data_IF_277842772483
#
_entry.id   IF_277842772483
#
_cell.length_a   1.000
_cell.length_b   1.000
_cell.length_c   1.000
_cell.angle_alpha   90.00
_cell.angle_beta   90.00
_cell.angle_gamma   90.00
#
_symmetry.space_group_name_H-M   'P 1'
#
loop_
_entity.id
_entity.type
_entity.pdbx_description
1 polymer ?
2 non-polymer ?
3 non-polymer ?
4 water ?
#
# COMPACT_ATOMS: atom_id res chain seq x y z
N UNK A 3 -5.68 24.07 -1.67
CA UNK A 3 -7.01 23.73 -1.14
C UNK A 3 -7.15 22.26 -0.85
N UNK A 4 -6.40 21.76 0.15
CA UNK A 4 -6.42 20.36 0.58
C UNK A 4 -7.57 20.05 1.51
N UNK A 5 -8.13 18.83 1.40
CA UNK A 5 -9.21 18.30 2.23
C UNK A 5 -9.10 16.77 2.30
N UNK A 6 -9.14 16.21 3.52
CA UNK A 6 -9.06 14.77 3.74
C UNK A 6 -10.33 14.03 3.29
N UNK A 7 -11.46 14.75 3.23
CA UNK A 7 -12.78 14.22 2.84
C UNK A 7 -13.04 14.36 1.33
N UNK A 8 -12.01 14.79 0.56
CA UNK A 8 -12.07 14.99 -0.90
C UNK A 8 -10.84 14.36 -1.57
N UNK A 9 -10.97 13.97 -2.86
CA UNK A 9 -9.85 13.42 -3.63
C UNK A 9 -8.96 14.56 -4.11
N UNK A 10 -7.66 14.49 -3.78
CA UNK A 10 -6.69 15.52 -4.13
C UNK A 10 -5.77 15.05 -5.25
N UNK A 11 -5.40 15.99 -6.16
CA UNK A 11 -4.47 15.71 -7.27
C UNK A 11 -3.04 15.65 -6.74
N UNK A 12 -2.06 15.19 -7.56
CA UNK A 12 -0.67 15.08 -7.13
C UNK A 12 -0.07 16.42 -6.65
N UNK A 13 -0.43 17.54 -7.31
CA UNK A 13 0.04 18.89 -6.93
C UNK A 13 -0.42 19.23 -5.50
N UNK A 14 -1.66 18.87 -5.15
CA UNK A 14 -2.26 19.09 -3.82
C UNK A 14 -1.62 18.14 -2.78
N UNK A 15 -1.39 16.86 -3.15
CA UNK A 15 -0.78 15.84 -2.28
C UNK A 15 0.68 16.20 -1.96
N UNK A 16 1.45 16.63 -2.98
CA UNK A 16 2.86 17.04 -2.84
C UNK A 16 2.97 18.25 -1.90
N UNK A 17 2.04 19.22 -2.03
CA UNK A 17 1.98 20.42 -1.19
C UNK A 17 1.57 20.04 0.24
N UNK A 18 0.78 18.96 0.39
CA UNK A 18 0.34 18.44 1.69
C UNK A 18 1.49 17.73 2.41
N UNK A 19 2.27 16.88 1.71
CA UNK A 19 3.41 16.15 2.29
C UNK A 19 4.44 17.09 2.90
N UNK A 20 4.63 18.28 2.30
CA UNK A 20 5.54 19.31 2.79
C UNK A 20 4.94 20.06 3.99
N UNK A 21 3.65 20.42 3.91
CA UNK A 21 2.94 21.17 4.95
C UNK A 21 2.65 20.36 6.22
N UNK A 22 2.26 19.08 6.09
CA UNK A 22 1.95 18.20 7.22
C UNK A 22 3.24 17.91 8.04
N UNK A 23 4.40 17.84 7.36
CA UNK A 23 5.72 17.62 7.97
C UNK A 23 6.16 18.88 8.72
N UNK A 24 5.91 20.08 8.15
CA UNK A 24 6.25 21.37 8.73
C UNK A 24 5.38 21.70 9.96
N UNK A 25 4.08 21.35 9.91
CA UNK A 25 3.13 21.57 11.00
C UNK A 25 3.37 20.61 12.17
N UNK A 26 3.91 19.41 11.87
CA UNK A 26 4.21 18.37 12.87
C UNK A 26 5.67 17.88 12.72
N UNK A 27 6.69 18.67 13.15
CA UNK A 27 8.09 18.22 12.97
C UNK A 27 8.53 17.08 13.90
N UNK A 28 7.95 17.01 15.10
CA UNK A 28 8.27 15.99 16.12
C UNK A 28 7.69 14.60 15.80
N UNK A 29 6.68 14.53 14.91
CA UNK A 29 6.04 13.26 14.54
C UNK A 29 6.35 12.78 13.12
N UNK A 30 6.36 13.70 12.14
CA UNK A 30 6.60 13.34 10.73
C UNK A 30 7.90 13.95 10.17
N UNK A 31 8.62 13.14 9.36
CA UNK A 31 9.83 13.52 8.63
C UNK A 31 9.69 12.99 7.19
N UNK A 32 9.87 13.88 6.21
CA UNK A 32 9.71 13.58 4.79
C UNK A 32 11.04 13.41 4.04
N UNK A 33 11.12 12.37 3.17
CA UNK A 33 12.28 12.04 2.33
C UNK A 33 11.83 11.53 0.95
N UNK A 34 12.69 11.70 -0.07
CA UNK A 34 12.45 11.22 -1.43
C UNK A 34 13.29 9.97 -1.67
N UNK A 35 12.62 8.81 -1.88
CA UNK A 35 13.28 7.51 -2.06
C UNK A 35 13.77 7.29 -3.51
N UNK A 36 13.21 8.03 -4.46
CA UNK A 36 13.58 7.92 -5.87
C UNK A 36 12.76 8.80 -6.80
N UNK A 37 12.92 8.56 -8.12
CA UNK A 37 12.22 9.28 -9.18
C UNK A 37 11.47 8.32 -10.12
N UNK A 38 10.34 8.79 -10.67
CA UNK A 38 9.49 8.02 -11.59
C UNK A 38 10.03 8.10 -13.04
N UNK A 39 9.33 7.46 -14.01
CA UNK A 39 9.68 7.46 -15.44
C UNK A 39 9.65 8.86 -16.04
N UNK A 40 8.66 9.70 -15.63
CA UNK A 40 8.52 11.08 -16.10
C UNK A 40 9.47 12.03 -15.37
N UNK A 41 9.90 11.66 -14.16
CA UNK A 41 10.82 12.45 -13.36
C UNK A 41 10.27 13.01 -12.05
N UNK A 42 9.08 12.54 -11.62
CA UNK A 42 8.46 12.98 -10.37
C UNK A 42 9.06 12.27 -9.16
N UNK A 43 9.24 13.01 -8.05
CA UNK A 43 9.81 12.49 -6.81
C UNK A 43 8.86 11.56 -6.06
N UNK A 44 9.37 10.40 -5.61
CA UNK A 44 8.60 9.41 -4.85
C UNK A 44 8.82 9.74 -3.37
N UNK A 45 7.87 10.48 -2.76
CA UNK A 45 7.95 10.90 -1.37
C UNK A 45 7.49 9.84 -0.37
N UNK A 46 8.21 9.74 0.76
CA UNK A 46 7.97 8.79 1.84
C UNK A 46 7.94 9.54 3.18
N UNK A 47 6.94 9.24 4.03
CA UNK A 47 6.76 9.86 5.34
C UNK A 47 7.02 8.89 6.49
N UNK A 48 7.89 9.29 7.43
CA UNK A 48 8.22 8.49 8.62
C UNK A 48 7.41 9.07 9.79
N UNK A 49 6.33 8.36 10.17
CA UNK A 49 5.41 8.80 11.23
C UNK A 49 5.72 8.13 12.58
N UNK A 50 5.87 8.95 13.62
CA UNK A 50 6.16 8.51 14.98
C UNK A 50 7.22 9.32 15.68
N UNK A 51 7.23 9.28 17.03
CA UNK A 51 8.20 9.99 17.87
C UNK A 51 9.58 9.31 17.71
N UNK A 52 10.65 10.07 17.33
CA UNK A 52 11.97 9.44 17.12
C UNK A 52 12.60 8.78 18.35
N UNK A 53 13.47 7.80 18.10
CA UNK A 53 14.17 7.06 19.14
C UNK A 53 15.11 5.99 18.62
N UNK A 54 15.88 5.31 19.50
CA UNK A 54 16.83 4.28 19.02
C UNK A 54 16.27 2.86 18.96
N UNK A 55 16.82 2.03 18.04
CA UNK A 55 16.48 0.60 17.79
C UNK A 55 14.96 0.34 17.63
N UNK A 56 14.23 1.31 17.04
CA UNK A 56 12.79 1.22 16.84
C UNK A 56 12.38 0.27 15.69
N UNK A 57 11.43 -0.67 15.93
CA UNK A 57 10.96 -1.52 14.82
C UNK A 57 10.01 -0.71 13.92
N UNK A 58 9.84 -1.15 12.66
CA UNK A 58 9.00 -0.40 11.72
C UNK A 58 8.00 -1.23 10.92
N UNK A 59 6.97 -0.54 10.38
CA UNK A 59 5.92 -1.11 9.53
C UNK A 59 5.89 -0.26 8.24
N UNK A 60 5.94 -0.93 7.08
CA UNK A 60 5.90 -0.26 5.78
C UNK A 60 4.50 -0.33 5.18
N UNK A 61 3.98 0.83 4.73
CA UNK A 61 2.67 0.94 4.11
C UNK A 61 2.70 1.79 2.85
N UNK A 62 2.33 1.18 1.72
CA UNK A 62 2.27 1.86 0.42
C UNK A 62 0.82 1.98 -0.06
N UNK A 63 0.54 3.05 -0.82
CA UNK A 63 -0.76 3.34 -1.40
C UNK A 63 -0.53 3.77 -2.86
N UNK A 64 -1.47 3.43 -3.73
CA UNK A 64 -1.43 3.80 -5.14
C UNK A 64 -0.45 3.10 -6.04
N UNK A 65 -0.38 1.75 -5.97
CA UNK A 65 0.46 0.93 -6.87
C UNK A 65 -0.23 0.97 -8.24
N UNK A 66 -1.58 0.86 -8.25
CA UNK A 66 -2.42 0.97 -9.44
C UNK A 66 -3.10 2.33 -9.42
N UNK A 67 -2.95 3.08 -10.52
CA UNK A 67 -3.39 4.46 -10.75
C UNK A 67 -4.86 4.79 -10.46
N UNK A 68 -5.82 3.98 -10.95
CA UNK A 68 -7.26 4.24 -10.80
C UNK A 68 -7.83 4.07 -9.37
N UNK A 69 -7.11 3.36 -8.49
CA UNK A 69 -7.51 3.07 -7.11
C UNK A 69 -7.37 4.32 -6.21
N UNK A 70 -8.17 5.36 -6.48
CA UNK A 70 -8.17 6.67 -5.82
C UNK A 70 -8.38 6.64 -4.30
N UNK A 71 -9.22 5.71 -3.78
CA UNK A 71 -9.48 5.59 -2.33
C UNK A 71 -8.23 5.13 -1.56
N UNK A 72 -7.33 4.34 -2.21
CA UNK A 72 -6.07 3.87 -1.62
C UNK A 72 -5.17 5.07 -1.25
N UNK A 73 -5.01 6.03 -2.21
CA UNK A 73 -4.23 7.26 -2.03
C UNK A 73 -4.82 8.11 -0.89
N UNK A 74 -6.17 8.14 -0.79
CA UNK A 74 -6.93 8.89 0.22
C UNK A 74 -6.75 8.32 1.64
N UNK A 75 -6.56 6.98 1.76
CA UNK A 75 -6.37 6.33 3.07
C UNK A 75 -5.02 6.69 3.70
N UNK A 76 -3.93 6.68 2.90
CA UNK A 76 -2.58 7.01 3.34
C UNK A 76 -2.53 8.41 3.96
N UNK A 77 -3.33 9.34 3.41
CA UNK A 77 -3.47 10.72 3.90
C UNK A 77 -4.25 10.75 5.22
N UNK A 78 -5.27 9.87 5.35
CA UNK A 78 -6.10 9.78 6.57
C UNK A 78 -5.32 9.17 7.74
N UNK A 79 -4.40 8.22 7.46
CA UNK A 79 -3.55 7.58 8.48
C UNK A 79 -2.69 8.64 9.17
N UNK A 80 -2.14 9.59 8.39
CA UNK A 80 -1.31 10.70 8.86
C UNK A 80 -2.20 11.70 9.65
N UNK A 81 -3.44 11.93 9.17
CA UNK A 81 -4.44 12.80 9.80
C UNK A 81 -4.77 12.35 11.23
N UNK A 82 -5.01 11.04 11.41
CA UNK A 82 -5.34 10.43 12.70
C UNK A 82 -4.14 10.46 13.65
N UNK A 83 -2.94 10.13 13.13
CA UNK A 83 -1.68 10.10 13.87
C UNK A 83 -1.27 11.43 14.50
N UNK A 84 -1.67 12.56 13.88
CA UNK A 84 -1.33 13.91 14.38
C UNK A 84 -2.45 14.49 15.28
N UNK A 85 -3.69 14.05 15.07
CA UNK A 85 -4.85 14.53 15.84
C UNK A 85 -5.08 13.72 17.12
N UNK A 86 -4.89 12.38 17.08
CA UNK A 86 -5.14 11.52 18.24
C UNK A 86 -3.90 11.25 19.11
N UNK A 87 -2.68 11.62 18.66
CA UNK A 87 -1.46 11.42 19.47
C UNK A 87 -1.52 12.33 20.69
N UNK A 88 -1.50 11.73 21.87
CA UNK A 88 -1.59 12.43 23.14
C UNK A 88 -3.00 12.51 23.67
N UNK A 89 -3.98 12.03 22.87
CA UNK A 89 -5.41 12.01 23.22
C UNK A 89 -6.00 10.59 23.22
N UNK A 90 -5.42 9.67 22.42
CA UNK A 90 -5.85 8.28 22.32
C UNK A 90 -4.75 7.37 22.86
N UNK A 91 -5.11 6.47 23.80
CA UNK A 91 -4.21 5.54 24.49
C UNK A 91 -3.41 4.61 23.57
N UNK A 92 -4.05 4.01 22.55
CA UNK A 92 -3.40 3.07 21.63
C UNK A 92 -2.46 3.73 20.63
N UNK A 93 -2.94 4.78 19.91
CA UNK A 93 -2.15 5.52 18.90
C UNK A 93 -0.87 6.12 19.50
N UNK A 94 -0.94 6.62 20.75
CA UNK A 94 0.20 7.18 21.48
C UNK A 94 1.27 6.10 21.70
N UNK A 95 0.85 4.89 22.12
CA UNK A 95 1.71 3.73 22.35
C UNK A 95 2.35 3.23 21.05
N UNK A 96 1.60 3.26 19.92
CA UNK A 96 2.07 2.82 18.61
C UNK A 96 3.19 3.71 18.06
N UNK A 97 2.98 5.04 18.05
CA UNK A 97 3.95 6.01 17.51
C UNK A 97 5.22 6.12 18.37
N UNK A 98 5.11 5.89 19.70
CA UNK A 98 6.24 5.94 20.63
C UNK A 98 7.17 4.73 20.49
N UNK A 99 6.58 3.54 20.28
CA UNK A 99 7.32 2.27 20.16
C UNK A 99 7.70 1.90 18.73
N UNK A 100 6.86 2.25 17.73
CA UNK A 100 7.10 1.93 16.31
C UNK A 100 7.24 3.17 15.43
N UNK A 101 7.77 2.96 14.21
CA UNK A 101 7.92 3.96 13.16
C UNK A 101 7.06 3.53 11.98
N UNK A 102 6.29 4.46 11.39
CA UNK A 102 5.45 4.14 10.24
C UNK A 102 5.99 4.72 8.94
N UNK A 103 6.48 3.84 8.05
CA UNK A 103 6.98 4.26 6.74
C UNK A 103 5.80 4.27 5.77
N UNK A 104 5.21 5.46 5.59
CA UNK A 104 4.03 5.68 4.75
C UNK A 104 4.42 6.26 3.39
N UNK A 105 4.16 5.50 2.32
CA UNK A 105 4.39 5.90 0.94
C UNK A 105 2.99 6.26 0.39
N UNK A 106 2.63 7.57 0.33
CA UNK A 106 1.27 7.93 -0.12
C UNK A 106 0.93 7.56 -1.56
N UNK A 107 1.83 7.83 -2.53
CA UNK A 107 1.61 7.51 -3.94
C UNK A 107 2.87 6.88 -4.54
N UNK A 108 2.78 5.59 -4.95
CA UNK A 108 3.89 4.87 -5.57
C UNK A 108 3.94 5.22 -7.07
N UNK A 109 2.84 4.94 -7.79
CA UNK A 109 2.71 5.21 -9.22
C UNK A 109 2.14 6.61 -9.44
N UNK A 110 3.02 7.63 -9.33
CA UNK A 110 2.68 9.05 -9.48
C UNK A 110 2.30 9.39 -10.93
N UNK A 111 3.12 8.95 -11.91
CA UNK A 111 2.90 9.17 -13.35
C UNK A 111 1.52 8.70 -13.80
N UNK A 112 1.12 7.52 -13.32
CA UNK A 112 -0.18 6.93 -13.62
C UNK A 112 -1.32 7.71 -13.00
N UNK A 113 -1.11 8.23 -11.76
CA UNK A 113 -2.11 9.01 -11.02
C UNK A 113 -2.39 10.38 -11.66
N UNK A 114 -1.36 10.99 -12.28
CA UNK A 114 -1.51 12.28 -12.98
C UNK A 114 -2.32 12.03 -14.27
N UNK A 115 -2.06 10.87 -14.91
CA UNK A 115 -2.74 10.42 -16.14
C UNK A 115 -4.23 10.15 -15.90
N UNK A 116 -4.63 9.78 -14.67
CA UNK A 116 -6.04 9.54 -14.30
C UNK A 116 -6.81 10.85 -14.09
N UNK A 117 -6.08 11.95 -13.82
CA UNK A 117 -6.64 13.28 -13.61
C UNK A 117 -6.65 14.12 -14.91
N UNK A 118 -5.80 13.76 -15.89
CA UNK A 118 -5.67 14.52 -17.15
C UNK A 118 -6.22 13.82 -18.40
N UNK A 119 -5.83 12.55 -18.67
CA UNK A 119 -6.23 11.86 -19.91
C UNK A 119 -7.18 10.66 -19.72
N UNK A 120 -6.81 9.66 -18.89
CA UNK A 120 -7.64 8.46 -18.71
C UNK A 120 -7.77 8.03 -17.25
N UNK A 121 -8.99 8.20 -16.69
CA UNK A 121 -9.38 7.87 -15.32
C UNK A 121 -9.23 6.37 -14.98
N UNK A 122 -9.41 5.49 -15.99
CA UNK A 122 -9.33 4.04 -15.81
C UNK A 122 -7.93 3.44 -16.05
N UNK A 123 -6.87 4.25 -15.93
CA UNK A 123 -5.49 3.77 -16.10
C UNK A 123 -5.04 2.92 -14.91
N UNK A 124 -4.26 1.86 -15.17
CA UNK A 124 -3.79 0.92 -14.13
C UNK A 124 -2.27 0.88 -13.96
N UNK A 125 -1.53 0.59 -15.06
CA UNK A 125 -0.07 0.45 -15.07
C UNK A 125 0.70 1.78 -14.90
N UNK A 126 2.02 1.75 -15.14
CA UNK A 126 2.90 2.92 -15.11
C UNK A 126 2.80 3.66 -16.46
N UNK A 127 3.71 4.61 -16.72
CA UNK A 127 3.71 5.37 -17.97
C UNK A 127 5.04 5.25 -18.74
N UNK A 128 5.62 4.03 -18.74
CA UNK A 128 6.89 3.72 -19.39
C UNK A 128 6.71 3.17 -20.81
N UNK A 129 7.69 3.47 -21.68
CA UNK A 129 7.70 3.02 -23.08
C UNK A 129 8.09 1.54 -23.18
N UNK A 130 7.65 0.87 -24.25
CA UNK A 130 7.95 -0.55 -24.52
C UNK A 130 8.49 -0.74 -25.94
N UNK A 131 9.48 -1.63 -26.10
CA UNK A 131 10.13 -1.93 -27.37
C UNK A 131 9.23 -2.71 -28.35
N UNK A 132 9.28 -2.30 -29.62
CA UNK A 132 8.53 -2.92 -30.72
C UNK A 132 7.03 -2.69 -30.74
N UNK A 133 6.52 -1.75 -29.91
CA UNK A 133 5.10 -1.42 -29.79
C UNK A 133 4.87 0.01 -29.29
N UNK A 134 3.68 0.58 -29.55
CA UNK A 134 3.31 1.92 -29.07
C UNK A 134 2.61 1.81 -27.72
N UNK A 135 2.33 0.56 -27.27
CA UNK A 135 1.69 0.24 -25.99
C UNK A 135 2.59 0.69 -24.82
N UNK A 136 2.00 1.44 -23.88
CA UNK A 136 2.68 2.05 -22.74
C UNK A 136 2.25 1.42 -21.40
N UNK A 137 3.21 1.28 -20.48
CA UNK A 137 2.97 0.78 -19.14
C UNK A 137 3.38 -0.64 -18.81
N UNK A 138 3.66 -0.86 -17.52
CA UNK A 138 4.04 -2.14 -16.91
C UNK A 138 3.35 -2.20 -15.54
N UNK A 139 2.75 -3.37 -15.22
CA UNK A 139 2.06 -3.58 -13.94
C UNK A 139 3.11 -3.68 -12.82
N UNK A 140 3.12 -2.75 -11.83
CA UNK A 140 4.12 -2.81 -10.75
C UNK A 140 3.98 -4.04 -9.85
N UNK A 141 2.73 -4.53 -9.68
CA UNK A 141 2.40 -5.70 -8.86
C UNK A 141 2.71 -7.03 -9.58
N UNK A 142 3.40 -6.96 -10.73
CA UNK A 142 3.85 -8.11 -11.55
C UNK A 142 5.35 -7.93 -11.89
N UNK A 143 5.98 -6.86 -11.38
CA UNK A 143 7.37 -6.49 -11.64
C UNK A 143 8.35 -6.84 -10.50
N UNK A 144 7.87 -7.46 -9.40
CA UNK A 144 8.75 -7.86 -8.29
C UNK A 144 9.41 -9.22 -8.57
N UNK A 145 10.56 -9.48 -7.91
CA UNK A 145 11.33 -10.71 -8.09
C UNK A 145 10.87 -11.82 -7.12
N UNK A 146 9.64 -12.31 -7.34
CA UNK A 146 9.02 -13.39 -6.57
C UNK A 146 8.21 -14.25 -7.55
N UNK A 147 8.89 -15.23 -8.15
CA UNK A 147 8.33 -16.12 -9.17
C UNK A 147 7.87 -15.32 -10.38
N UNK A 148 8.70 -14.33 -10.79
CA UNK A 148 8.45 -13.36 -11.85
C UNK A 148 8.05 -13.94 -13.21
N UNK A 149 7.02 -13.31 -13.82
CA UNK A 149 6.42 -13.54 -15.14
C UNK A 149 6.06 -15.01 -15.43
N UNK A 150 5.42 -15.69 -14.45
CA UNK A 150 4.95 -17.06 -14.61
C UNK A 150 3.44 -17.02 -14.96
N UNK A 151 2.68 -18.10 -14.68
CA UNK A 151 1.24 -18.15 -14.95
C UNK A 151 0.51 -17.14 -14.06
N UNK A 152 -0.22 -16.22 -14.70
CA UNK A 152 -0.95 -15.15 -14.04
C UNK A 152 -0.47 -13.77 -14.42
N UNK A 153 0.75 -13.69 -14.99
CA UNK A 153 1.38 -12.46 -15.48
C UNK A 153 1.51 -12.55 -17.00
N UNK A 154 1.40 -11.41 -17.70
CA UNK A 154 1.48 -11.38 -19.16
C UNK A 154 2.81 -10.88 -19.71
N UNK A 155 3.25 -11.50 -20.82
CA UNK A 155 4.48 -11.16 -21.55
C UNK A 155 4.21 -10.08 -22.60
N UNK A 156 2.91 -9.79 -22.86
CA UNK A 156 2.43 -8.80 -23.83
C UNK A 156 2.41 -7.38 -23.21
N UNK A 157 3.17 -6.41 -23.78
CA UNK A 157 3.16 -5.04 -23.22
C UNK A 157 1.82 -4.30 -23.31
N UNK A 158 0.93 -4.75 -24.22
CA UNK A 158 -0.41 -4.17 -24.41
C UNK A 158 -1.40 -4.64 -23.33
N UNK A 159 -1.02 -5.64 -22.51
CA UNK A 159 -1.84 -6.22 -21.45
C UNK A 159 -1.70 -5.49 -20.11
N UNK A 160 -2.81 -5.43 -19.36
CA UNK A 160 -2.92 -4.77 -18.05
C UNK A 160 -2.09 -5.43 -16.93
N UNK A 161 -1.75 -6.72 -17.09
CA UNK A 161 -0.95 -7.50 -16.13
C UNK A 161 0.48 -7.77 -16.66
N UNK A 162 1.05 -6.78 -17.39
CA UNK A 162 2.39 -6.87 -17.97
C UNK A 162 3.50 -6.93 -16.92
N UNK A 163 4.28 -8.03 -16.95
CA UNK A 163 5.39 -8.32 -16.02
C UNK A 163 6.61 -7.41 -16.25
N UNK A 164 6.76 -6.90 -17.47
CA UNK A 164 7.87 -6.05 -17.86
C UNK A 164 8.93 -6.78 -18.66
N UNK A 165 9.99 -6.05 -19.06
CA UNK A 165 11.13 -6.59 -19.80
C UNK A 165 11.98 -7.50 -18.92
N UNK A 166 12.10 -7.13 -17.62
CA UNK A 166 12.84 -7.86 -16.59
C UNK A 166 12.23 -7.56 -15.21
N UNK A 167 12.66 -8.31 -14.16
CA UNK A 167 12.20 -8.06 -12.79
C UNK A 167 12.82 -6.75 -12.32
N UNK A 168 11.99 -5.84 -11.77
CA UNK A 168 12.35 -4.50 -11.27
C UNK A 168 12.82 -3.57 -12.41
N UNK A 169 12.26 -3.75 -13.63
CA UNK A 169 12.57 -2.93 -14.82
C UNK A 169 12.07 -1.48 -14.66
N UNK A 170 11.03 -1.28 -13.83
CA UNK A 170 10.46 0.02 -13.54
C UNK A 170 11.23 0.68 -12.41
N UNK A 171 11.42 2.02 -12.49
CA UNK A 171 12.12 2.81 -11.46
C UNK A 171 11.33 2.85 -10.16
N UNK A 172 9.98 2.83 -10.24
CA UNK A 172 9.07 2.83 -9.09
C UNK A 172 9.18 1.52 -8.31
N UNK A 173 9.33 0.38 -9.01
CA UNK A 173 9.47 -0.96 -8.43
C UNK A 173 10.85 -1.12 -7.75
N UNK A 174 11.92 -0.58 -8.37
CA UNK A 174 13.27 -0.65 -7.83
C UNK A 174 13.45 0.23 -6.59
N UNK A 175 12.91 1.47 -6.63
CA UNK A 175 12.98 2.45 -5.52
C UNK A 175 12.28 1.94 -4.25
N UNK A 176 11.20 1.16 -4.41
CA UNK A 176 10.44 0.58 -3.30
C UNK A 176 11.24 -0.60 -2.72
N UNK A 177 11.70 -1.52 -3.60
CA UNK A 177 12.48 -2.71 -3.24
C UNK A 177 13.81 -2.39 -2.59
N UNK A 178 14.52 -1.34 -3.07
CA UNK A 178 15.82 -0.93 -2.52
C UNK A 178 15.69 -0.42 -1.09
N UNK A 179 14.60 0.33 -0.80
CA UNK A 179 14.33 0.87 0.55
C UNK A 179 14.11 -0.25 1.57
N UNK A 180 13.35 -1.30 1.20
CA UNK A 180 13.06 -2.46 2.05
C UNK A 180 14.37 -3.23 2.35
N UNK A 181 15.24 -3.40 1.34
CA UNK A 181 16.56 -4.05 1.47
C UNK A 181 17.47 -3.28 2.43
N UNK A 182 17.44 -1.94 2.36
CA UNK A 182 18.23 -1.04 3.20
C UNK A 182 17.72 -0.92 4.64
N UNK A 183 16.47 -1.36 4.90
CA UNK A 183 15.84 -1.30 6.23
C UNK A 183 15.20 -2.64 6.66
N UNK A 184 15.67 -3.77 6.10
CA UNK A 184 15.17 -5.13 6.36
C UNK A 184 15.17 -5.55 7.84
N UNK A 185 16.26 -5.23 8.57
CA UNK A 185 16.44 -5.54 9.99
C UNK A 185 15.45 -4.81 10.91
N UNK A 186 14.88 -3.68 10.44
CA UNK A 186 13.91 -2.88 11.20
C UNK A 186 12.44 -3.14 10.83
N UNK A 187 12.14 -3.38 9.52
CA UNK A 187 10.79 -3.63 9.02
C UNK A 187 10.28 -5.01 9.50
N UNK A 188 9.17 -5.01 10.25
CA UNK A 188 8.55 -6.22 10.80
C UNK A 188 7.23 -6.57 10.09
N UNK A 189 6.59 -5.56 9.46
CA UNK A 189 5.33 -5.74 8.74
C UNK A 189 5.26 -4.95 7.43
N UNK A 190 4.61 -5.53 6.41
CA UNK A 190 4.39 -4.93 5.09
C UNK A 190 2.89 -4.89 4.80
N UNK A 191 2.36 -3.68 4.55
CA UNK A 191 0.94 -3.47 4.22
C UNK A 191 0.81 -2.76 2.87
N UNK A 192 0.02 -3.33 1.95
CA UNK A 192 -0.19 -2.75 0.63
C UNK A 192 -1.66 -2.41 0.41
N UNK A 193 -1.98 -1.09 0.40
CA UNK A 193 -3.34 -0.60 0.24
C UNK A 193 -3.73 -0.54 -1.23
N UNK A 194 -4.88 -1.14 -1.56
CA UNK A 194 -5.46 -1.27 -2.90
C UNK A 194 -7.00 -1.20 -2.82
N UNK A 195 -7.69 -1.37 -3.97
CA UNK A 195 -9.14 -1.41 -4.15
C UNK A 195 -9.44 -2.07 -5.51
N UNK A 196 -10.59 -2.74 -5.73
CA UNK A 196 -11.74 -2.96 -4.84
C UNK A 196 -12.08 -4.46 -4.83
N UNK A 197 -12.85 -4.92 -3.82
CA UNK A 197 -13.37 -6.29 -3.59
C UNK A 197 -13.62 -6.57 -2.11
N UNK A 198 -13.00 -5.79 -1.20
CA UNK A 198 -13.08 -5.92 0.26
C UNK A 198 -12.41 -7.23 0.71
N UNK A 199 -11.11 -7.36 0.39
CA UNK A 199 -10.28 -8.52 0.67
C UNK A 199 -9.03 -8.18 1.49
N UNK A 200 -8.57 -9.13 2.30
CA UNK A 200 -7.34 -9.05 3.09
C UNK A 200 -6.52 -10.26 2.66
N UNK A 201 -5.52 -10.02 1.80
CA UNK A 201 -4.68 -11.03 1.16
C UNK A 201 -3.29 -11.13 1.80
N UNK A 202 -2.86 -12.38 2.08
CA UNK A 202 -1.53 -12.68 2.60
C UNK A 202 -0.83 -13.70 1.66
N UNK A 203 0.52 -13.89 1.70
CA UNK A 203 1.17 -14.84 0.76
C UNK A 203 0.64 -16.29 0.79
N UNK A 204 0.75 -17.08 -0.31
CA UNK A 204 1.40 -16.73 -1.58
C UNK A 204 0.42 -16.53 -2.75
N UNK A 205 0.83 -15.71 -3.73
CA UNK A 205 0.09 -15.39 -4.96
C UNK A 205 0.80 -15.87 -6.22
N UNK A 206 2.16 -16.00 -6.19
CA UNK A 206 2.93 -16.42 -7.36
C UNK A 206 2.81 -17.91 -7.68
N UNK A 207 2.43 -18.74 -6.68
CA UNK A 207 2.25 -20.19 -6.84
C UNK A 207 1.26 -20.73 -5.81
N UNK A 208 0.61 -21.86 -6.12
CA UNK A 208 -0.32 -22.53 -5.23
C UNK A 208 0.48 -23.22 -4.10
N UNK A 209 0.74 -22.46 -3.02
CA UNK A 209 1.47 -22.92 -1.83
C UNK A 209 1.11 -22.11 -0.59
N UNK A 210 1.07 -22.77 0.57
CA UNK A 210 0.75 -22.13 1.85
C UNK A 210 2.02 -21.62 2.56
N UNK A 211 1.97 -20.45 3.23
CA UNK A 211 3.18 -19.95 3.91
C UNK A 211 3.53 -20.71 5.19
N UNK A 212 4.76 -20.49 5.71
CA UNK A 212 5.30 -21.11 6.92
C UNK A 212 4.37 -20.91 8.13
N UNK A 213 3.92 -19.66 8.35
CA UNK A 213 3.03 -19.29 9.47
C UNK A 213 1.58 -19.06 9.00
N UNK A 214 1.08 -19.95 8.11
CA UNK A 214 -0.28 -19.90 7.54
C UNK A 214 -1.39 -19.81 8.58
N UNK A 215 -1.30 -20.59 9.67
CA UNK A 215 -2.27 -20.61 10.78
C UNK A 215 -2.35 -19.26 11.49
N UNK A 216 -1.19 -18.62 11.72
CA UNK A 216 -1.06 -17.32 12.37
C UNK A 216 -1.67 -16.21 11.48
N UNK A 217 -1.32 -16.21 10.18
CA UNK A 217 -1.80 -15.22 9.21
C UNK A 217 -3.31 -15.34 8.94
N UNK A 218 -3.86 -16.56 9.07
CA UNK A 218 -5.29 -16.84 8.91
C UNK A 218 -6.09 -16.27 10.09
N UNK A 219 -5.61 -16.50 11.32
CA UNK A 219 -6.24 -16.02 12.56
C UNK A 219 -6.15 -14.51 12.72
N UNK A 220 -5.01 -13.91 12.33
CA UNK A 220 -4.77 -12.46 12.42
C UNK A 220 -5.69 -11.69 11.47
N UNK A 221 -5.82 -12.14 10.21
CA UNK A 221 -6.69 -11.55 9.19
C UNK A 221 -8.15 -11.65 9.61
N UNK A 222 -8.54 -12.78 10.24
CA UNK A 222 -9.88 -13.07 10.75
C UNK A 222 -10.29 -12.03 11.81
N UNK A 223 -9.41 -11.76 12.78
CA UNK A 223 -9.63 -10.80 13.86
C UNK A 223 -9.62 -9.35 13.38
N UNK A 224 -8.80 -9.05 12.35
CA UNK A 224 -8.70 -7.73 11.72
C UNK A 224 -9.97 -7.40 10.93
N UNK A 225 -10.60 -8.45 10.34
CA UNK A 225 -11.85 -8.38 9.59
C UNK A 225 -13.00 -7.99 10.53
N UNK A 226 -13.03 -8.60 11.74
CA UNK A 226 -14.03 -8.38 12.79
C UNK A 226 -14.01 -6.94 13.30
N UNK A 227 -12.80 -6.38 13.55
CA UNK A 227 -12.59 -5.01 14.03
C UNK A 227 -13.09 -3.96 13.05
N UNK A 228 -12.95 -4.20 11.73
CA UNK A 228 -13.41 -3.30 10.67
C UNK A 228 -14.94 -3.32 10.60
N UNK A 229 -15.54 -4.52 10.75
CA UNK A 229 -16.98 -4.76 10.69
C UNK A 229 -17.79 -4.13 11.83
N UNK A 230 -17.15 -3.87 13.00
CA UNK A 230 -17.83 -3.29 14.17
C UNK A 230 -18.36 -1.86 13.92
N UNK A 231 -17.73 -1.10 13.00
CA UNK A 231 -18.14 0.27 12.70
C UNK A 231 -19.40 0.37 11.82
N UNK A 232 -19.31 0.01 10.52
CA UNK A 232 -20.42 0.14 9.57
C UNK A 232 -20.98 -1.19 9.02
N UNK A 233 -20.52 -2.31 9.55
CA UNK A 233 -20.96 -3.63 9.13
C UNK A 233 -20.46 -4.05 7.76
N UNK A 234 -19.29 -3.51 7.35
CA UNK A 234 -18.66 -3.81 6.06
C UNK A 234 -18.08 -5.23 6.09
N UNK A 235 -18.58 -6.10 5.20
CA UNK A 235 -18.15 -7.50 5.12
C UNK A 235 -16.87 -7.65 4.32
N UNK A 236 -15.87 -8.30 4.93
CA UNK A 236 -14.54 -8.53 4.34
C UNK A 236 -14.19 -10.01 4.33
N UNK A 237 -13.59 -10.48 3.23
CA UNK A 237 -13.13 -11.87 3.08
C UNK A 237 -11.61 -11.92 3.21
N UNK A 238 -11.06 -13.07 3.63
CA UNK A 238 -9.63 -13.24 3.86
C UNK A 238 -9.09 -14.61 3.42
N UNK A 239 -7.77 -14.72 3.37
CA UNK A 239 -7.06 -15.94 2.98
C UNK A 239 -5.88 -15.69 2.06
N UNK A 240 -5.09 -16.74 1.72
CA UNK A 240 -3.95 -16.52 0.81
C UNK A 240 -4.36 -16.14 -0.62
N UNK A 241 -3.47 -15.44 -1.31
CA UNK A 241 -3.65 -14.93 -2.66
C UNK A 241 -4.17 -15.89 -3.71
N UNK A 242 -3.36 -16.93 -4.04
CA UNK A 242 -3.69 -17.95 -5.05
C UNK A 242 -4.99 -18.73 -4.78
N UNK A 243 -5.36 -18.91 -3.50
CA UNK A 243 -6.55 -19.65 -3.08
C UNK A 243 -7.83 -18.81 -3.14
N UNK A 244 -7.79 -17.58 -2.59
CA UNK A 244 -8.94 -16.68 -2.52
C UNK A 244 -9.15 -15.89 -3.81
N UNK A 245 -8.09 -15.26 -4.34
CA UNK A 245 -8.14 -14.45 -5.55
C UNK A 245 -7.81 -15.24 -6.83
N UNK A 246 -6.58 -15.07 -7.35
CA UNK A 246 -6.05 -15.70 -8.57
C UNK A 246 -4.53 -15.69 -8.53
N UNK A 247 -3.87 -16.35 -9.52
CA UNK A 247 -2.41 -16.36 -9.61
C UNK A 247 -1.95 -14.97 -10.06
N UNK A 248 -1.22 -14.27 -9.18
CA UNK A 248 -0.70 -12.93 -9.45
C UNK A 248 0.80 -12.92 -9.11
N UNK A 249 1.66 -13.47 -10.01
CA UNK A 249 3.10 -13.53 -9.70
C UNK A 249 3.84 -12.21 -9.75
N UNK A 250 4.93 -12.12 -8.98
CA UNK A 250 5.78 -10.94 -8.88
C UNK A 250 5.16 -9.79 -8.13
N UNK A 251 4.53 -10.10 -7.00
CA UNK A 251 3.87 -9.12 -6.13
C UNK A 251 4.77 -8.61 -5.02
N UNK A 252 4.49 -7.38 -4.57
CA UNK A 252 5.22 -6.70 -3.51
C UNK A 252 5.10 -7.37 -2.16
N UNK A 253 3.91 -7.92 -1.86
CA UNK A 253 3.63 -8.64 -0.61
C UNK A 253 4.33 -10.00 -0.56
N UNK A 254 4.38 -10.71 -1.70
CA UNK A 254 5.03 -12.01 -1.85
C UNK A 254 6.55 -11.88 -1.75
N UNK A 255 7.11 -10.80 -2.36
CA UNK A 255 8.53 -10.49 -2.34
C UNK A 255 9.00 -10.18 -0.91
N UNK A 256 8.26 -9.32 -0.20
CA UNK A 256 8.54 -8.91 1.18
C UNK A 256 8.59 -10.10 2.14
N UNK A 257 7.69 -11.10 1.95
CA UNK A 257 7.63 -12.32 2.75
C UNK A 257 8.87 -13.19 2.56
N UNK A 258 9.33 -13.34 1.29
CA UNK A 258 10.53 -14.11 0.95
C UNK A 258 11.83 -13.45 1.42
N UNK A 259 11.76 -12.15 1.82
CA UNK A 259 12.89 -11.38 2.35
C UNK A 259 13.05 -11.59 3.87
N UNK A 260 11.96 -12.01 4.53
CA UNK A 260 11.95 -12.27 5.96
C UNK A 260 10.79 -11.65 6.72
N UNK A 261 10.00 -10.79 6.06
CA UNK A 261 8.84 -10.12 6.68
C UNK A 261 7.67 -11.10 6.72
N UNK A 262 7.55 -11.85 7.85
CA UNK A 262 6.53 -12.89 8.03
C UNK A 262 5.08 -12.34 8.15
N UNK A 263 4.93 -11.02 8.36
CA UNK A 263 3.62 -10.37 8.42
C UNK A 263 3.45 -9.48 7.18
N UNK A 264 2.93 -10.06 6.09
CA UNK A 264 2.72 -9.37 4.82
C UNK A 264 1.25 -9.39 4.42
N UNK A 265 0.67 -8.20 4.19
CA UNK A 265 -0.75 -8.07 3.84
C UNK A 265 -1.05 -7.10 2.70
N UNK A 266 -2.13 -7.40 1.96
CA UNK A 266 -2.68 -6.60 0.86
C UNK A 266 -4.13 -6.31 1.21
N UNK A 267 -4.47 -5.03 1.40
CA UNK A 267 -5.81 -4.58 1.77
C UNK A 267 -6.56 -4.04 0.56
N UNK A 268 -7.72 -4.63 0.25
CA UNK A 268 -8.58 -4.21 -0.86
C UNK A 268 -9.74 -3.44 -0.21
N UNK A 269 -9.83 -2.13 -0.49
CA UNK A 269 -10.86 -1.27 0.12
C UNK A 269 -12.22 -1.34 -0.58
N UNK A 270 -13.16 -0.46 -0.18
CA UNK A 270 -14.52 -0.34 -0.71
C UNK A 270 -14.52 -0.08 -2.24
N UNK A 271 -15.48 -0.64 -3.02
CA UNK A 271 -16.59 -1.48 -2.58
C UNK A 271 -16.56 -2.88 -3.22
N UNK A 272 -17.74 -3.49 -3.46
CA UNK A 272 -17.85 -4.82 -4.06
C UNK A 272 -18.08 -4.80 -5.58
N UNK A 273 -18.46 -3.65 -6.12
CA UNK A 273 -18.69 -3.50 -7.56
C UNK A 273 -19.69 -2.45 -8.02
N UNK A 274 -20.42 -1.81 -7.07
CA UNK A 274 -21.43 -0.79 -7.39
C UNK A 274 -20.77 0.44 -8.05
N UNK A 275 -19.74 1.00 -7.40
CA UNK A 275 -18.98 2.14 -7.91
C UNK A 275 -17.62 1.70 -8.44
N UNK A 276 -17.04 0.68 -7.80
CA UNK A 276 -15.75 0.11 -8.16
C UNK A 276 -14.60 1.04 -7.86
N UNK A 277 -13.84 1.41 -8.91
CA UNK A 277 -12.70 2.33 -8.80
C UNK A 277 -13.15 3.78 -8.61
N UNK A 278 -14.36 4.13 -9.08
CA UNK A 278 -14.92 5.48 -8.98
C UNK A 278 -15.84 5.59 -7.73
N UNK A 279 -15.27 5.33 -6.54
CA UNK A 279 -15.97 5.41 -5.26
C UNK A 279 -16.22 6.90 -4.93
N UNK A 280 -17.45 7.30 -4.52
CA UNK A 280 -17.71 8.74 -4.27
C UNK A 280 -16.95 9.36 -3.10
N UNK A 281 -16.82 10.71 -3.12
CA UNK A 281 -16.15 11.52 -2.09
C UNK A 281 -16.88 11.42 -0.75
N UNK A 282 -18.21 11.21 -0.78
CA UNK A 282 -19.09 11.08 0.38
C UNK A 282 -18.85 9.78 1.18
N UNK A 283 -18.06 8.84 0.62
CA UNK A 283 -17.72 7.56 1.23
C UNK A 283 -16.28 7.48 1.78
N UNK A 284 -15.47 8.55 1.61
CA UNK A 284 -14.07 8.60 2.07
C UNK A 284 -13.94 8.43 3.59
N UNK A 285 -14.58 9.32 4.40
CA UNK A 285 -14.51 9.26 5.87
C UNK A 285 -14.99 7.92 6.45
N UNK A 286 -16.02 7.30 5.84
CA UNK A 286 -16.58 6.02 6.28
C UNK A 286 -15.60 4.85 6.03
N UNK A 287 -14.96 4.81 4.84
CA UNK A 287 -13.98 3.78 4.45
C UNK A 287 -12.69 3.93 5.25
N UNK A 288 -12.20 5.18 5.42
CA UNK A 288 -10.97 5.47 6.14
C UNK A 288 -11.02 5.13 7.63
N UNK A 289 -12.13 5.47 8.32
CA UNK A 289 -12.31 5.19 9.75
C UNK A 289 -12.38 3.70 10.06
N UNK A 290 -13.10 2.90 9.23
CA UNK A 290 -13.23 1.45 9.42
C UNK A 290 -11.90 0.72 9.15
N UNK A 291 -11.15 1.13 8.10
CA UNK A 291 -9.85 0.56 7.74
C UNK A 291 -8.83 0.84 8.85
N UNK A 292 -8.91 2.04 9.49
CA UNK A 292 -8.04 2.46 10.60
C UNK A 292 -8.11 1.45 11.75
N UNK A 293 -9.32 0.94 12.08
CA UNK A 293 -9.54 -0.06 13.13
C UNK A 293 -8.84 -1.38 12.82
N UNK A 294 -8.85 -1.80 11.53
CA UNK A 294 -8.21 -3.02 11.05
C UNK A 294 -6.68 -2.86 11.04
N UNK A 295 -6.17 -1.66 10.65
CA UNK A 295 -4.75 -1.34 10.61
C UNK A 295 -4.17 -1.25 12.03
N UNK A 296 -4.91 -0.59 12.97
CA UNK A 296 -4.53 -0.46 14.37
C UNK A 296 -4.46 -1.81 15.09
N UNK A 297 -5.34 -2.77 14.71
CA UNK A 297 -5.35 -4.12 15.28
C UNK A 297 -4.10 -4.90 14.86
N UNK A 298 -3.73 -4.82 13.55
CA UNK A 298 -2.55 -5.49 12.98
C UNK A 298 -1.29 -4.92 13.66
N UNK A 299 -1.24 -3.58 13.83
CA UNK A 299 -0.15 -2.84 14.47
C UNK A 299 0.04 -3.31 15.93
N UNK A 300 -1.08 -3.46 16.68
CA UNK A 300 -1.09 -3.92 18.07
C UNK A 300 -0.54 -5.34 18.24
N UNK A 301 -0.87 -6.23 17.27
CA UNK A 301 -0.41 -7.62 17.25
C UNK A 301 1.10 -7.72 17.02
N UNK A 302 1.63 -6.98 16.02
CA UNK A 302 3.05 -6.93 15.64
C UNK A 302 3.93 -6.55 16.84
N UNK A 303 3.49 -5.56 17.65
CA UNK A 303 4.18 -5.09 18.86
C UNK A 303 4.31 -6.20 19.92
N UNK A 304 3.27 -7.00 20.07
CA UNK A 304 3.23 -8.10 21.02
C UNK A 304 3.93 -9.37 20.54
N UNK A 305 4.32 -9.40 19.25
CA UNK A 305 5.00 -10.55 18.63
C UNK A 305 6.21 -10.12 17.78
N UNK A 306 7.09 -9.27 18.36
CA UNK A 306 8.29 -8.77 17.69
C UNK A 306 9.36 -9.86 17.53
N UNK A 307 10.00 -9.90 16.34
CA UNK A 307 11.02 -10.87 15.98
C UNK A 307 12.31 -10.23 15.43
X LIG B 1 -4.29 -2.65 -6.88
X LIG C 1 -11.12 9.27 13.42
X LIG D 1 0.62 -14.56 20.79
X LIG E 1 -11.21 -5.54 -10.59
X LIG E 1 -12.49 -6.38 -10.74
X LIG E 1 -12.29 -7.86 -10.30
X LIG E 1 -11.69 -7.98 -8.88
X LIG E 1 -10.38 -7.16 -8.73
X LIG E 1 -10.58 -5.69 -9.19
X LIG E 1 -9.45 -4.68 -8.83
X LIG E 1 -8.00 -4.90 -9.38
X LIG E 1 -7.91 -4.98 -10.92
X LIG E 1 -8.13 -3.96 -11.60
X LIG E 1 -7.51 -6.14 -11.43
X LIG E 1 -7.31 -6.37 -12.86
X LIG E 1 -7.89 -7.73 -13.28
X LIG E 1 -8.13 -7.90 -14.81
X LIG E 1 -6.85 -7.88 -15.65
X LIG E 1 -9.23 -7.00 -15.37
X LIG E 1 -7.33 -6.04 -8.72
X LIG E 1 -6.03 -6.04 -8.39
X LIG E 1 -5.31 -5.05 -8.58
X LIG E 1 -5.59 -7.15 -7.82
X LIG E 1 -4.20 -7.36 -7.37
X LIG E 1 -3.24 -7.42 -8.56
X LIG E 1 -3.59 -8.10 -9.55
X LIG E 1 -2.17 -6.78 -8.46
X LIG E 1 -4.09 -8.64 -6.54
X LIG E 1 -3.07 -8.49 -5.41
X LIG E 1 -2.53 -9.86 -4.99
X LIG E 1 -1.39 -9.72 -3.99
X LIG E 1 -0.11 -9.62 -4.70
#
# INVERSE_FOLDING_TARGET
TTGHSYEKYNNWETIEAWTKQVTSENPDLISRTAIGTTFLGNNIYLLKVGKPGPNKPAIFMDCGIHAREWISHAFCQWFVREAVLTYGYESHMTEFLNKLDFYVLPVLNIDGYIYTWTKNRMWRKTRSTNAGTTCIGTDPNRNFDAGWCTTGASTDPCDETYCGSAAESEKETKALADFIRNNLSSIKAYLSIHSYSQHIVYPYSYDYKLPENNAELNNLAKAAVKELATLYGTKYTYGPGATTLYLAPGGGDDWAYDQGIKYSFTFELRDKGRYGFILPESQIQATCEETMLAIKYVTNYVLGHLY
ZN ZN
ZN ZN
ZN ZN
FH9 C23 C24 C25 C28 C29 C22 C21 C14 C15 O16 N17 C18 C19 C20 C26 C27 N13 C11 O12 N10 C6 C7 O8 O9 C5 C4 C3 C2 N1
#
